data_IF_245204279251
#
_entry.id   IF_245204279251
#
_cell.length_a   1.000
_cell.length_b   1.000
_cell.length_c   1.000
_cell.angle_alpha   90.00
_cell.angle_beta   90.00
_cell.angle_gamma   90.00
#
_symmetry.space_group_name_H-M   'P 1'
#
loop_
_entity.id
_entity.type
_entity.pdbx_description
1 polymer ?
#
# COMPACT_ATOMS: atom_id res chain seq x y z
N UNK A 1 26.51 14.12 64.63
CA UNK A 1 25.32 14.06 63.99
C UNK A 1 24.41 15.12 64.54
N UNK A 2 23.51 15.84 64.03
CA UNK A 2 22.80 16.76 64.77
C UNK A 2 21.83 16.68 63.60
N UNK A 3 19.91 16.26 64.30
CA UNK A 3 19.07 16.42 63.44
C UNK A 3 18.48 18.05 63.34
N UNK A 4 18.18 18.33 62.93
CA UNK A 4 17.46 19.52 61.89
C UNK A 4 16.38 19.59 61.55
N UNK A 5 15.49 20.02 62.58
CA UNK A 5 14.03 20.04 62.63
C UNK A 5 13.29 21.18 61.90
N UNK A 6 12.47 20.77 60.86
CA UNK A 6 12.21 21.97 59.84
C UNK A 6 10.66 22.45 60.47
N UNK A 7 10.41 23.58 61.05
CA UNK A 7 9.20 23.97 61.74
C UNK A 7 8.55 24.90 60.50
N UNK A 8 7.67 24.53 59.83
CA UNK A 8 6.57 24.98 58.38
C UNK A 8 5.74 25.97 59.01
N UNK A 9 6.00 26.83 59.21
CA UNK A 9 4.70 27.95 59.76
C UNK A 9 3.11 28.31 58.74
N UNK A 10 2.52 28.44 59.00
CA UNK A 10 0.90 27.95 58.73
C UNK A 10 0.87 29.41 57.50
N UNK A 11 0.18 28.70 56.58
CA UNK A 11 -0.24 28.95 54.88
C UNK A 11 -1.75 30.30 55.26
N UNK A 12 -1.48 31.37 55.34
CA UNK A 12 -2.70 32.13 54.93
C UNK A 12 -3.36 31.92 53.88
N UNK A 13 -4.68 31.39 53.83
CA UNK A 13 -5.59 31.32 52.60
C UNK A 13 -6.05 32.59 52.27
N UNK A 14 -5.63 33.47 50.79
CA UNK A 14 -5.66 34.12 50.39
C UNK A 14 -7.04 33.52 48.54
N UNK A 15 -7.85 34.50 48.81
CA UNK A 15 -8.94 33.94 47.72
C UNK A 15 -8.43 34.11 46.73
N UNK A 16 -7.74 33.22 45.79
CA UNK A 16 -7.48 33.07 44.23
C UNK A 16 -8.92 33.63 43.64
N UNK A 17 -8.64 34.78 42.62
CA UNK A 17 -9.19 35.70 41.72
C UNK A 17 -9.69 34.22 40.52
N UNK A 18 -10.45 34.40 40.00
CA UNK A 18 -11.12 32.97 38.89
C UNK A 18 -9.92 33.21 37.36
N UNK A 19 -8.75 32.23 37.23
CA UNK A 19 -7.92 31.72 36.38
C UNK A 19 -8.14 32.10 35.26
N UNK A 20 -8.25 33.19 34.48
CA UNK A 20 -8.05 33.17 33.13
C UNK A 20 -7.84 32.03 32.33
N UNK A 21 -8.42 32.10 31.28
CA UNK A 21 -8.61 30.89 30.39
C UNK A 21 -7.09 30.50 29.73
N UNK A 22 -6.49 30.00 30.28
CA UNK A 22 -4.76 29.65 29.54
C UNK A 22 -5.18 29.47 28.24
N UNK A 23 -4.60 30.05 27.30
CA UNK A 23 -5.00 29.47 25.81
C UNK A 23 -4.11 28.90 25.16
N UNK A 24 -4.16 27.15 25.34
CA UNK A 24 -3.48 26.23 24.95
C UNK A 24 -2.89 26.65 23.76
N UNK A 25 -1.85 26.95 23.69
CA UNK A 25 -0.62 26.93 22.39
C UNK A 25 -0.44 25.26 21.73
N UNK A 26 -1.16 25.79 20.80
CA UNK A 26 -1.53 24.39 19.84
C UNK A 26 0.18 24.30 19.38
N UNK A 27 0.59 22.68 19.85
CA UNK A 27 1.76 22.43 19.73
C UNK A 27 1.84 22.35 18.28
N UNK A 28 2.58 23.09 17.63
CA UNK A 28 2.26 23.08 15.98
C UNK A 28 3.68 21.89 15.81
N UNK A 29 3.01 20.97 14.89
CA UNK A 29 3.49 19.84 14.18
C UNK A 29 4.83 19.96 13.78
N UNK A 30 5.86 19.96 14.30
CA UNK A 30 7.52 19.89 13.76
C UNK A 30 7.66 19.25 12.23
N UNK A 31 6.97 18.31 11.94
CA UNK A 31 7.38 18.03 10.70
C UNK A 31 6.59 18.95 9.44
N UNK A 32 5.20 19.55 9.78
CA UNK A 32 4.72 20.74 9.07
C UNK A 32 5.22 21.91 8.56
N UNK A 33 5.85 22.33 9.81
CA UNK A 33 6.67 23.32 9.85
C UNK A 33 8.19 23.16 9.22
N UNK A 34 8.62 21.77 9.41
CA UNK A 34 10.19 21.31 8.41
C UNK A 34 9.86 21.92 7.03
N UNK A 35 8.54 21.12 6.37
CA UNK A 35 7.68 21.23 5.30
C UNK A 35 7.57 22.37 4.54
N UNK A 36 7.37 23.26 5.71
CA UNK A 36 6.63 24.68 4.75
C UNK A 36 8.13 25.51 4.51
N UNK A 37 8.96 25.35 5.66
CA UNK A 37 10.45 26.27 5.87
C UNK A 37 11.53 25.56 4.50
N UNK A 38 11.58 24.26 4.29
CA UNK A 38 11.46 23.74 2.90
C UNK A 38 11.42 24.42 1.86
N UNK A 39 10.19 24.35 1.32
CA UNK A 39 9.13 24.65 0.41
C UNK A 39 9.43 26.23 0.01
N UNK A 40 9.42 27.28 1.29
CA UNK A 40 10.30 28.28 1.34
C UNK A 40 11.36 28.48 0.79
N UNK A 41 12.52 27.74 1.41
CA UNK A 41 13.81 27.77 0.76
C UNK A 41 13.80 27.35 -0.66
N UNK A 42 13.08 26.70 -1.02
CA UNK A 42 13.10 26.28 -2.18
C UNK A 42 12.58 27.29 -3.74
N UNK A 43 11.64 27.91 -2.93
CA UNK A 43 11.13 29.21 -3.58
C UNK A 43 12.04 29.99 -3.48
N UNK A 44 12.54 30.14 -2.29
CA UNK A 44 13.68 31.28 -2.48
C UNK A 44 15.15 31.40 -3.83
N UNK A 45 15.49 30.02 -3.64
CA UNK A 45 16.36 29.22 -4.69
C UNK A 45 16.02 29.71 -6.19
N UNK A 46 14.63 29.13 -6.08
CA UNK A 46 14.25 29.71 -7.41
C UNK A 46 14.39 30.60 -8.27
N UNK A 47 13.93 31.83 -7.37
CA UNK A 47 13.99 33.44 -7.55
C UNK A 47 15.39 33.92 -7.61
N UNK A 48 16.37 33.12 -6.72
CA UNK A 48 17.52 34.11 -6.22
C UNK A 48 18.98 32.82 -6.94
N UNK A 49 18.66 31.53 -7.01
CA UNK A 49 19.77 30.66 -6.93
C UNK A 49 20.20 30.52 -5.57
N UNK A 50 21.24 29.88 -5.39
CA UNK A 50 22.14 29.25 -4.35
C UNK A 50 23.09 30.21 -3.68
N UNK A 51 23.82 30.80 -4.39
CA UNK A 51 24.79 32.25 -4.56
C UNK A 51 24.56 33.13 -3.91
N UNK A 52 23.10 33.57 -3.76
CA UNK A 52 22.61 34.62 -3.54
C UNK A 52 22.33 34.82 -1.89
N UNK A 53 22.44 35.98 -1.73
CA UNK A 53 22.35 36.46 -0.28
C UNK A 53 21.54 36.19 0.76
N UNK A 54 19.98 36.55 -0.26
CA UNK A 54 19.01 35.90 0.86
C UNK A 54 18.60 34.74 1.11
N UNK A 55 19.17 33.94 -0.45
CA UNK A 55 18.97 32.26 -0.02
C UNK A 55 19.96 32.08 1.06
N UNK A 56 21.53 32.64 1.00
CA UNK A 56 22.02 31.96 2.22
C UNK A 56 22.01 32.56 3.63
N UNK A 57 21.23 33.33 3.80
CA UNK A 57 20.48 33.93 4.54
C UNK A 57 19.49 32.96 5.59
N UNK A 58 18.37 32.54 4.89
CA UNK A 58 16.90 31.83 4.52
C UNK A 58 17.59 30.43 5.26
N UNK A 59 18.62 29.88 4.14
CA UNK A 59 19.64 28.83 4.85
C UNK A 59 19.72 28.54 5.93
N UNK A 60 20.47 29.73 6.69
CA UNK A 60 21.60 29.44 7.68
C UNK A 60 20.00 29.68 9.10
N UNK A 61 18.47 30.26 8.57
CA UNK A 61 17.65 30.09 9.73
C UNK A 61 17.48 28.85 9.52
N UNK A 62 16.85 27.81 8.26
CA UNK A 62 16.14 26.61 8.85
C UNK A 62 16.84 25.49 9.00
N UNK A 63 18.54 25.39 8.34
CA UNK A 63 19.42 24.37 8.43
C UNK A 63 19.20 23.88 9.88
N UNK A 64 19.43 24.93 11.29
CA UNK A 64 19.34 24.41 12.64
C UNK A 64 18.32 23.99 12.88
N UNK A 65 17.15 23.87 12.02
CA UNK A 65 15.88 23.33 12.69
C UNK A 65 15.80 22.38 12.57
N UNK A 66 16.50 21.86 10.98
CA UNK A 66 16.87 20.58 10.34
C UNK A 66 17.72 19.48 11.33
N UNK A 67 18.65 20.22 11.36
CA UNK A 67 19.34 19.55 12.39
C UNK A 67 19.10 19.29 13.98
N UNK A 68 18.79 20.11 14.33
CA UNK A 68 17.73 19.91 15.91
C UNK A 68 16.92 18.49 15.48
N UNK A 69 16.01 18.51 14.60
CA UNK A 69 15.02 17.63 14.46
C UNK A 69 16.04 16.00 13.62
N UNK A 70 17.04 16.51 13.35
CA UNK A 70 17.54 14.95 13.03
C UNK A 70 18.67 14.32 14.17
N UNK A 71 19.13 15.45 14.93
CA UNK A 71 19.33 15.17 16.58
C UNK A 71 18.45 13.92 17.19
N UNK A 72 16.96 15.00 17.44
CA UNK A 72 16.24 13.91 18.05
C UNK A 72 15.53 12.66 17.19
N UNK A 73 15.63 12.86 15.90
CA UNK A 73 15.31 11.91 15.10
C UNK A 73 15.92 10.65 14.46
N UNK A 74 17.43 10.82 14.50
CA UNK A 74 18.19 10.80 13.83
C UNK A 74 17.82 10.46 12.46
N UNK A 75 17.55 10.32 11.85
CA UNK A 75 16.75 10.25 10.14
C UNK A 75 15.24 11.42 10.01
N UNK A 76 15.28 11.86 9.11
CA UNK A 76 13.76 12.20 8.31
C UNK A 76 14.14 11.83 6.90
N UNK A 77 12.74 10.75 6.62
CA UNK A 77 12.43 10.15 5.87
C UNK A 77 11.34 11.22 4.85
N UNK A 78 11.20 11.57 3.67
CA UNK A 78 10.56 12.05 2.63
C UNK A 78 9.84 11.05 1.68
N UNK A 79 8.68 10.96 1.64
CA UNK A 79 7.71 9.58 0.99
C UNK A 79 6.73 10.26 0.41
N UNK A 80 6.92 9.91 -1.18
CA UNK A 80 5.15 10.40 -1.76
C UNK A 80 4.55 9.15 -1.87
N UNK A 81 3.14 9.40 -2.12
CA UNK A 81 1.88 7.50 -2.23
C UNK A 81 1.20 8.60 -2.29
N UNK A 82 0.16 8.00 -3.59
CA UNK A 82 -1.11 8.80 -3.72
C UNK A 82 -1.20 10.33 -3.62
N UNK A 83 -0.55 10.61 -4.42
CA UNK A 83 -0.41 12.16 -4.27
C UNK A 83 0.13 12.87 -2.59
N UNK A 84 0.21 12.13 -1.95
CA UNK A 84 0.32 12.55 -0.43
C UNK A 84 1.56 12.52 0.00
N UNK A 85 1.96 13.32 0.54
CA UNK A 85 3.18 13.56 1.02
C UNK A 85 3.96 12.96 2.38
N UNK A 86 4.32 12.38 2.92
CA UNK A 86 4.61 11.24 4.22
C UNK A 86 6.34 11.78 4.40
N UNK A 87 6.21 12.70 5.59
CA UNK A 87 7.37 12.92 6.55
C UNK A 87 7.77 11.74 8.01
N UNK A 88 8.19 10.90 7.79
CA UNK A 88 8.64 9.73 8.84
C UNK A 88 7.17 8.93 9.03
N UNK A 89 6.67 8.70 7.91
CA UNK A 89 5.21 7.99 7.60
C UNK A 89 3.92 8.83 8.34
N UNK A 90 4.74 10.13 8.66
CA UNK A 90 3.09 11.28 9.26
C UNK A 90 2.78 11.41 8.52
N UNK A 91 1.66 11.81 7.78
CA UNK A 91 1.09 12.49 6.79
C UNK A 91 1.15 13.81 7.23
N UNK A 92 1.21 14.89 5.92
CA UNK A 92 1.37 16.05 6.09
C UNK A 92 0.18 16.54 4.84
N UNK A 93 -0.90 17.10 5.45
CA UNK A 93 -1.49 17.56 5.27
C UNK A 93 -1.33 18.80 3.70
N UNK A 94 -1.18 18.60 2.55
CA UNK A 94 -1.05 19.38 1.50
C UNK A 94 -1.58 20.23 0.66
N UNK A 95 -2.79 21.24 1.55
CA UNK A 95 -3.65 22.06 1.18
C UNK A 95 -3.04 23.07 0.57
N UNK A 96 -1.97 23.90 0.90
CA UNK A 96 -1.25 24.84 0.62
C UNK A 96 -0.53 24.67 -0.82
N UNK A 97 -0.12 25.68 -1.23
CA UNK A 97 0.55 25.84 -2.85
C UNK A 97 2.18 25.34 -2.12
N UNK A 98 2.69 25.98 -1.01
CA UNK A 98 4.24 25.91 -0.85
C UNK A 98 4.15 24.06 -0.75
N UNK A 99 3.13 23.36 -0.08
CA UNK A 99 3.51 21.96 0.29
C UNK A 99 3.43 20.96 -0.72
N UNK A 100 2.45 21.45 -1.68
CA UNK A 100 2.33 20.80 -2.95
C UNK A 100 3.14 21.13 -4.13
N UNK A 101 4.03 22.25 -3.97
CA UNK A 101 5.58 22.31 -4.50
C UNK A 101 6.38 21.29 -4.56
N UNK A 102 7.19 21.22 -2.86
CA UNK A 102 8.00 19.63 -2.78
C UNK A 102 7.36 19.05 -3.13
N UNK A 103 6.18 18.56 -2.85
CA UNK A 103 5.45 17.44 -3.48
C UNK A 103 5.62 16.50 -5.11
N UNK A 104 5.30 18.10 -5.64
CA UNK A 104 6.14 18.02 -7.08
C UNK A 104 7.18 17.25 -7.44
N UNK A 105 8.08 18.03 -6.93
CA UNK A 105 9.70 17.74 -6.45
C UNK A 105 9.68 16.36 -6.28
N UNK A 106 9.56 15.76 -5.43
CA UNK A 106 9.92 14.52 -5.19
C UNK A 106 8.90 13.58 -6.16
N UNK A 107 8.07 13.81 -6.40
CA UNK A 107 7.17 13.08 -7.69
C UNK A 107 8.48 13.35 -9.32
N UNK A 108 8.99 13.97 -9.07
CA UNK A 108 9.71 14.37 -10.70
C UNK A 108 10.90 13.66 -10.43
N UNK A 109 11.82 13.60 -9.15
CA UNK A 109 12.81 12.73 -9.38
C UNK A 109 12.76 11.39 -9.45
N UNK A 110 10.95 10.80 -9.69
CA UNK A 110 10.83 9.37 -9.72
C UNK A 110 11.53 8.84 -8.48
N UNK A 111 11.64 8.65 -7.46
CA UNK A 111 12.39 7.67 -6.76
C UNK A 111 11.27 7.53 -5.10
N UNK A 112 11.47 6.49 -4.60
CA UNK A 112 10.66 6.17 -3.40
C UNK A 112 10.67 6.93 -2.30
N UNK A 113 11.78 6.90 -1.75
CA UNK A 113 12.20 7.52 -0.34
C UNK A 113 13.77 8.45 -0.85
N UNK A 114 13.38 9.92 0.06
CA UNK A 114 14.54 10.94 0.23
C UNK A 114 14.96 10.79 1.68
N UNK A 115 15.77 10.64 2.14
CA UNK A 115 16.38 10.39 3.36
C UNK A 115 17.25 11.57 3.98
N UNK A 116 17.01 11.93 5.03
CA UNK A 116 18.62 13.35 5.58
C UNK A 116 18.82 12.37 6.87
N UNK A 117 19.84 11.93 6.85
CA UNK A 117 20.47 11.16 8.32
C UNK A 117 21.11 12.05 9.29
N UNK A 118 21.38 11.78 10.79
CA UNK A 118 22.26 12.78 11.33
C UNK A 118 23.73 12.98 10.83
N UNK A 119 24.28 13.72 11.17
CA UNK A 119 25.84 14.23 10.73
C UNK A 119 25.68 15.00 9.39
N UNK A 120 24.32 15.06 8.72
CA UNK A 120 24.50 16.35 7.45
C UNK A 120 25.02 17.55 7.86
N UNK A 121 25.77 18.16 6.94
CA UNK A 121 26.79 19.20 6.62
C UNK A 121 25.49 20.24 6.38
N UNK A 122 26.04 21.31 6.32
CA UNK A 122 25.26 22.45 5.65
C UNK A 122 25.30 22.49 4.00
N UNK A 123 26.42 22.29 3.51
CA UNK A 123 27.35 21.80 2.45
C UNK A 123 26.06 20.75 1.46
N UNK A 124 25.90 20.07 2.29
CA UNK A 124 24.83 18.42 2.02
C UNK A 124 23.70 19.27 1.96
N UNK A 125 23.32 19.75 2.53
CA UNK A 125 21.97 20.25 2.76
C UNK A 125 21.67 21.61 1.51
N UNK A 126 22.70 21.81 1.06
CA UNK A 126 22.67 23.28 -0.29
C UNK A 126 22.71 21.75 -1.38
N UNK A 127 23.25 20.83 -1.31
CA UNK A 127 22.90 19.52 -2.51
C UNK A 127 21.43 19.17 -2.38
N UNK A 128 21.22 18.90 -1.44
CA UNK A 128 19.61 18.49 -0.99
C UNK A 128 18.48 19.29 -1.77
N UNK A 129 18.73 20.87 -1.32
CA UNK A 129 17.57 21.85 -2.06
C UNK A 129 17.78 21.75 -3.54
N UNK A 130 19.00 21.84 -3.98
CA UNK A 130 19.07 21.66 -5.84
C UNK A 130 18.89 20.88 -6.15
N UNK A 131 18.85 19.44 -5.38
CA UNK A 131 18.23 18.09 -6.12
C UNK A 131 16.35 18.95 -5.91
N UNK A 132 16.04 19.24 -4.93
CA UNK A 132 14.71 19.05 -4.44
C UNK A 132 14.47 20.32 -6.06
N UNK A 133 15.22 21.29 -6.01
CA UNK A 133 14.50 22.63 -7.06
C UNK A 133 15.14 21.81 -8.39
N UNK A 134 15.08 20.77 -8.94
CA UNK A 134 15.73 20.04 -10.44
C UNK A 134 16.06 21.02 -11.07
N UNK A 135 17.00 21.49 -10.53
CA UNK A 135 18.35 22.40 -10.96
C UNK A 135 19.46 21.60 -12.32
N UNK A 136 19.21 20.22 -12.19
CA UNK A 136 20.08 19.11 -12.85
C UNK A 136 18.65 18.17 -13.52
N UNK A 137 18.24 17.89 -14.15
CA UNK A 137 17.41 17.04 -14.37
C UNK A 137 17.06 15.95 -14.53
N UNK A 138 18.00 15.27 -13.14
CA UNK A 138 18.12 14.05 -12.45
C UNK A 138 16.73 13.40 -13.02
N UNK A 139 17.05 11.75 -13.16
CA UNK A 139 15.50 11.20 -12.56
C UNK A 139 16.37 10.07 -12.46
N UNK A 140 15.37 9.09 -11.61
CA UNK A 140 15.46 7.51 -10.61
C UNK A 140 16.84 7.47 -9.91
N UNK A 141 16.94 6.41 -9.02
CA UNK A 141 17.62 6.20 -7.94
C UNK A 141 19.09 6.07 -8.88
N UNK A 142 19.84 5.68 -9.06
CA UNK A 142 21.04 5.62 -9.85
C UNK A 142 21.44 7.19 -10.35
N UNK A 143 20.74 7.71 -10.72
CA UNK A 143 21.44 8.39 -11.84
C UNK A 143 21.62 9.72 -10.28
N UNK A 144 20.35 9.88 -9.56
CA UNK A 144 20.57 10.74 -8.01
C UNK A 144 21.79 10.10 -6.81
N UNK A 145 22.05 9.01 -6.70
CA UNK A 145 22.97 8.44 -5.91
C UNK A 145 24.07 9.08 -6.45
N UNK A 146 24.45 8.49 -7.70
CA UNK A 146 25.54 9.20 -8.81
C UNK A 146 25.83 10.38 -8.14
N UNK A 147 24.91 11.03 -8.72
CA UNK A 147 24.98 12.85 -8.13
C UNK A 147 25.61 13.39 -6.60
N UNK A 148 24.66 12.56 -5.91
CA UNK A 148 24.65 12.92 -4.31
C UNK A 148 26.19 12.36 -4.16
N UNK A 149 26.67 11.36 -4.27
CA UNK A 149 27.90 10.84 -4.40
C UNK A 149 29.17 11.96 -4.71
N UNK A 150 28.89 12.46 -6.36
CA UNK A 150 30.10 12.89 -6.76
C UNK A 150 30.06 14.41 -6.14
N UNK A 151 28.88 14.89 -5.98
CA UNK A 151 28.48 16.23 -4.53
C UNK A 151 29.13 16.43 -3.19
N UNK A 152 29.55 14.94 -2.86
CA UNK A 152 29.78 14.43 -1.20
C UNK A 152 28.69 14.85 -0.21
N UNK A 153 27.59 14.38 -0.98
CA UNK A 153 26.59 14.49 0.05
C UNK A 153 26.21 12.86 0.57
N UNK A 154 27.10 12.74 1.39
CA UNK A 154 26.80 11.11 1.90
C UNK A 154 25.29 11.16 3.42
N UNK A 155 25.29 11.75 3.64
CA UNK A 155 24.19 12.20 4.84
C UNK A 155 22.96 12.26 3.63
N UNK A 156 22.63 12.65 2.72
CA UNK A 156 21.24 12.12 1.95
C UNK A 156 21.24 11.01 0.95
N UNK A 157 20.39 10.50 1.38
CA UNK A 157 20.19 8.70 0.86
C UNK A 157 18.92 8.71 -0.23
N UNK A 158 18.86 8.06 -0.92
CA UNK A 158 17.49 7.97 -1.78
C UNK A 158 17.71 6.39 -2.37
N UNK A 159 16.36 5.87 -1.68
CA UNK A 159 16.00 4.29 -1.88
C UNK A 159 15.05 3.98 -2.75
N UNK A 160 15.07 3.18 -3.88
CA UNK A 160 13.54 2.69 -4.45
C UNK A 160 12.72 2.13 -3.64
N UNK A 161 11.35 2.61 -3.75
CA UNK A 161 10.50 1.96 -3.25
C UNK A 161 10.68 1.02 -3.73
N UNK A 162 11.13 -0.24 -3.48
CA UNK A 162 10.62 -1.48 -3.08
C UNK A 162 9.50 -1.73 -2.90
N UNK A 163 8.46 -1.33 -3.56
CA UNK A 163 7.14 -2.36 -3.59
C UNK A 163 7.00 -3.74 -3.45
N UNK A 164 7.80 -3.92 -2.30
CA UNK A 164 7.13 -5.85 -1.81
C UNK A 164 5.55 -4.92 -2.24
N UNK A 165 4.80 -5.81 -2.61
CA UNK A 165 3.18 -5.71 -3.02
C UNK A 165 3.11 -6.52 -1.27
N UNK A 166 3.14 -5.79 -0.34
CA UNK A 166 2.00 -6.00 1.19
C UNK A 166 0.70 -6.34 0.21
N UNK A 167 0.42 -7.76 0.16
CA UNK A 167 -0.79 -8.31 -0.23
C UNK A 167 -1.71 -7.82 1.02
N UNK A 168 -2.96 -7.12 0.78
CA UNK A 168 -3.79 -6.87 2.13
C UNK A 168 -3.86 -7.50 2.77
N UNK A 169 -4.26 -8.87 2.79
CA UNK A 169 -3.98 -9.72 3.52
C UNK A 169 -2.60 -10.32 4.60
N UNK A 170 -1.90 -9.32 4.16
CA UNK A 170 -0.71 -9.21 5.58
C UNK A 170 -1.55 -8.22 6.35
N UNK A 171 -2.28 -8.47 7.44
CA UNK A 171 -2.26 -8.35 8.66
C UNK A 171 -0.87 -7.51 8.51
N UNK A 172 -0.69 -6.18 9.26
CA UNK A 172 0.26 -6.22 10.22
C UNK A 172 0.72 -6.80 11.55
N UNK A 173 0.77 -8.10 11.14
CA UNK A 173 1.87 -9.04 11.55
C UNK A 173 2.98 -7.79 11.97
N UNK A 174 2.58 -7.68 13.62
CA UNK A 174 4.10 -7.27 14.35
C UNK A 174 5.22 -8.66 14.14
N UNK A 175 5.90 -7.57 13.30
CA UNK A 175 7.22 -8.10 13.09
C UNK A 175 7.20 -10.22 13.76
N UNK A 176 6.74 -10.81 12.36
CA UNK A 176 6.52 -12.12 13.05
C UNK A 176 6.42 -12.80 11.32
N UNK A 177 7.60 -13.49 11.57
CA UNK A 177 7.81 -14.64 10.24
C UNK A 177 6.98 -14.92 9.38
N UNK A 178 7.06 -14.15 8.22
CA UNK A 178 6.96 -15.08 6.98
C UNK A 178 7.19 -15.94 6.84
N UNK A 179 7.08 -17.01 6.86
CA UNK A 179 8.01 -18.69 7.07
C UNK A 179 8.26 -18.45 5.88
N UNK A 180 9.51 -18.54 5.19
CA UNK A 180 9.68 -19.57 4.23
C UNK A 180 9.16 -20.47 3.83
N UNK A 181 9.04 -20.60 2.75
CA UNK A 181 8.63 -22.17 2.65
C UNK A 181 9.96 -23.46 2.81
N UNK A 182 10.89 -22.57 2.63
CA UNK A 182 12.04 -23.71 2.76
C UNK A 182 12.06 -24.18 4.73
N UNK A 183 11.37 -23.05 4.97
CA UNK A 183 11.14 -24.07 6.56
C UNK A 183 9.86 -24.62 7.09
N UNK A 184 8.92 -24.76 5.92
CA UNK A 184 8.02 -25.51 6.01
C UNK A 184 7.94 -26.90 5.77
N UNK A 185 7.98 -27.72 6.92
CA UNK A 185 8.32 -29.16 7.24
C UNK A 185 7.91 -29.85 6.02
N UNK A 186 8.81 -31.13 5.86
CA UNK A 186 8.48 -31.91 4.69
C UNK A 186 6.81 -32.69 5.32
N UNK A 187 6.40 -33.09 6.15
CA UNK A 187 5.02 -33.32 6.15
C UNK A 187 3.99 -32.79 5.62
N UNK A 188 4.48 -31.36 5.79
CA UNK A 188 3.01 -30.40 5.28
C UNK A 188 3.00 -30.44 3.96
N UNK A 189 4.08 -30.30 3.08
CA UNK A 189 4.53 -30.18 1.94
C UNK A 189 4.10 -31.37 1.17
N UNK A 190 4.13 -32.35 1.77
CA UNK A 190 3.62 -33.98 1.14
C UNK A 190 2.18 -33.59 1.62
N UNK A 191 1.66 -33.59 2.58
CA UNK A 191 0.26 -33.36 2.84
C UNK A 191 -0.59 -32.89 1.68
N UNK A 192 0.05 -31.52 1.36
CA UNK A 192 -0.55 -30.56 0.32
C UNK A 192 -0.60 -31.09 -0.55
N UNK A 193 0.77 -31.86 -1.09
CA UNK A 193 0.79 -32.60 -2.63
C UNK A 193 -0.59 -33.73 -2.72
N UNK A 194 -0.90 -34.32 -1.51
CA UNK A 194 -1.46 -35.59 -1.25
C UNK A 194 -3.02 -35.06 -1.61
N UNK A 195 -3.24 -33.98 -1.00
CA UNK A 195 -4.34 -33.52 -0.82
C UNK A 195 -4.45 -32.67 -2.51
N UNK A 196 -3.65 -32.00 -2.71
CA UNK A 196 -3.53 -31.67 -4.27
C UNK A 196 -4.07 -32.67 -5.46
N UNK A 197 -3.22 -33.85 -4.96
CA UNK A 197 -3.91 -34.65 -6.21
C UNK A 197 -5.25 -35.83 -5.62
N UNK A 198 -5.80 -35.62 -4.61
CA UNK A 198 -7.30 -36.20 -4.15
C UNK A 198 -8.32 -34.86 -4.51
N UNK A 199 -7.82 -33.77 -4.91
CA UNK A 199 -8.95 -32.55 -5.18
C UNK A 199 -9.51 -32.17 -3.37
N UNK A 200 -8.77 -32.12 -2.74
CA UNK A 200 -8.95 -31.95 -1.24
C UNK A 200 -8.82 -30.80 -0.75
N UNK A 201 -7.55 -29.97 -1.24
CA UNK A 201 -6.87 -29.01 -0.97
C UNK A 201 -8.02 -27.43 -0.38
N UNK A 202 -9.23 -27.92 -0.89
CA UNK A 202 -9.98 -26.84 -0.83
C UNK A 202 -10.83 -27.00 0.18
N UNK A 203 -10.85 -28.10 0.59
CA UNK A 203 -11.67 -28.20 1.91
C UNK A 203 -11.42 -28.09 2.95
N UNK A 204 -9.54 -28.43 3.51
CA UNK A 204 -8.75 -28.45 4.47
C UNK A 204 -8.29 -26.51 4.37
N UNK A 205 -8.22 -25.89 3.46
CA UNK A 205 -7.69 -24.61 3.53
C UNK A 205 -9.33 -23.36 4.25
N UNK A 206 -9.98 -23.92 4.19
CA UNK A 206 -11.64 -23.41 4.88
C UNK A 206 -11.17 -23.66 6.48
N UNK A 207 -10.27 -24.96 6.58
CA UNK A 207 -9.94 -24.89 8.34
C UNK A 207 -8.86 -24.69 8.72
N UNK A 208 -8.44 -23.21 8.36
CA UNK A 208 -7.21 -22.32 8.83
C UNK A 208 -6.57 -22.99 9.13
N UNK A 209 -5.58 -23.55 7.79
CA UNK A 209 -4.16 -24.13 8.10
C UNK A 209 -3.38 -23.44 7.05
N UNK A 210 -2.99 -21.72 7.80
CA UNK A 210 -1.78 -20.68 7.28
C UNK A 210 -0.72 -21.40 6.54
N UNK A 211 -0.42 -22.57 7.14
CA UNK A 211 0.61 -23.19 6.04
C UNK A 211 0.08 -23.48 4.78
N UNK A 212 -1.09 -23.98 4.84
CA UNK A 212 -1.71 -24.40 3.03
C UNK A 212 -1.90 -23.21 2.44
N UNK A 213 -2.63 -22.20 3.04
CA UNK A 213 -2.56 -20.77 2.21
C UNK A 213 -1.06 -20.48 1.26
N UNK A 214 -0.10 -20.34 2.62
CA UNK A 214 1.24 -20.29 2.09
C UNK A 214 1.65 -20.85 1.09
N UNK A 215 1.67 -22.52 1.51
CA UNK A 215 2.45 -22.99 -0.28
C UNK A 215 1.32 -22.66 -1.62
N UNK A 216 -0.01 -22.76 -1.26
CA UNK A 216 -1.48 -22.22 -2.06
C UNK A 216 -1.03 -21.22 -3.29
N UNK A 217 -0.77 -20.22 -2.46
CA UNK A 217 0.12 -18.82 -2.89
C UNK A 217 1.37 -18.70 -3.73
N UNK A 218 2.01 -19.75 -3.13
CA UNK A 218 3.87 -19.82 -3.89
C UNK A 218 3.72 -20.26 -5.50
N UNK A 219 4.01 -20.04 -6.53
CA UNK A 219 4.08 -20.29 -8.02
C UNK A 219 5.18 -21.06 -7.98
N UNK A 220 6.34 -20.88 -7.43
CA UNK A 220 7.65 -21.54 -7.34
C UNK A 220 7.47 -23.02 -6.81
N UNK A 221 6.67 -23.04 -5.50
CA UNK A 221 6.10 -24.66 -5.00
C UNK A 221 4.95 -24.95 -5.79
N UNK A 222 4.17 -24.29 -6.13
CA UNK A 222 2.87 -24.85 -7.23
C UNK A 222 3.54 -25.32 -8.54
N UNK A 223 4.89 -24.51 -9.37
CA UNK A 223 5.01 -25.20 -10.43
C UNK A 223 5.78 -26.07 -10.37
N UNK A 224 6.88 -26.39 -9.28
CA UNK A 224 7.64 -27.50 -8.68
C UNK A 224 6.40 -28.87 -8.55
N UNK A 225 5.23 -28.78 -7.59
CA UNK A 225 4.56 -29.62 -7.54
C UNK A 225 3.77 -30.16 -8.97
N UNK A 226 3.12 -28.91 -9.73
CA UNK A 226 2.46 -29.48 -11.35
C UNK A 226 3.88 -30.19 -11.52
N UNK A 227 4.80 -29.81 -11.85
CA UNK A 227 6.18 -30.72 -12.41
C UNK A 227 6.34 -31.79 -11.95
N UNK A 228 5.99 -32.33 -10.49
CA UNK A 228 6.62 -33.67 -9.95
C UNK A 228 5.22 -34.46 -9.87
N UNK A 229 3.99 -33.90 -10.35
CA UNK A 229 2.99 -34.65 -10.56
C UNK A 229 2.76 -35.29 -11.95
N UNK A 230 3.10 -34.75 -12.92
CA UNK A 230 3.15 -34.66 -14.82
C UNK A 230 4.59 -35.39 -15.33
N UNK A 231 5.52 -35.03 -14.14
CA UNK A 231 7.21 -36.19 -14.65
C UNK A 231 6.58 -37.50 -14.87
N UNK A 232 5.92 -38.08 -14.60
CA UNK A 232 5.60 -39.77 -15.16
C UNK A 232 4.26 -39.59 -16.17
N UNK A 233 3.80 -37.99 -16.64
CA UNK A 233 2.74 -38.38 -17.41
C UNK A 233 3.11 -37.99 -18.82
N UNK A 234 2.83 -39.14 -19.84
CA UNK A 234 3.30 -38.29 -21.04
C UNK A 234 1.60 -38.31 -22.06
N UNK A 235 0.78 -38.29 -21.36
CA UNK A 235 -0.86 -37.62 -22.04
C UNK A 235 -0.48 -36.10 -21.63
N UNK A 236 -0.97 -35.10 -22.51
CA UNK A 236 -1.27 -34.08 -22.18
C UNK A 236 -2.27 -33.74 -21.77
N UNK A 237 -3.40 -34.33 -21.56
CA UNK A 237 -4.91 -34.08 -21.05
C UNK A 237 -4.58 -34.32 -19.59
N UNK A 238 -3.66 -35.51 -19.03
CA UNK A 238 -3.39 -35.50 -17.79
C UNK A 238 -2.85 -34.75 -17.21
N UNK A 239 -1.51 -33.46 -18.33
CA UNK A 239 -1.00 -32.67 -17.72
C UNK A 239 -2.23 -31.34 -17.25
N UNK A 240 -2.78 -31.48 -18.17
CA UNK A 240 -4.19 -30.13 -18.53
C UNK A 240 -5.37 -30.15 -17.07
N UNK A 241 -5.62 -31.55 -16.79
CA UNK A 241 -5.97 -32.01 -15.65
C UNK A 241 -4.94 -31.64 -14.41
N UNK A 242 -3.68 -31.60 -14.15
CA UNK A 242 -2.99 -31.29 -12.91
C UNK A 242 -2.97 -29.74 -12.90
N UNK A 243 -2.93 -29.06 -13.86
CA UNK A 243 -3.06 -27.83 -13.78
C UNK A 243 -4.22 -27.15 -14.04
N UNK A 244 -5.29 -28.02 -14.23
CA UNK A 244 -6.79 -27.37 -13.71
C UNK A 244 -6.83 -27.17 -12.24
N UNK A 245 -6.29 -28.36 -11.80
CA UNK A 245 -6.76 -29.09 -10.47
C UNK A 245 -5.85 -27.29 -9.32
N UNK A 246 -5.00 -27.10 -9.81
CA UNK A 246 -4.25 -26.16 -9.23
C UNK A 246 -5.11 -24.49 -9.87
N UNK A 247 -5.71 -24.59 -11.39
CA UNK A 247 -6.68 -23.39 -11.66
C UNK A 247 -7.78 -23.41 -10.64
N UNK A 248 -8.59 -24.24 -10.17
CA UNK A 248 -9.77 -24.70 -9.76
C UNK A 248 -9.55 -24.06 -8.36
N UNK A 249 -8.51 -24.66 -7.79
CA UNK A 249 -8.11 -23.86 -6.47
C UNK A 249 -8.07 -22.47 -6.55
N UNK A 250 -7.44 -21.90 -7.05
CA UNK A 250 -7.06 -20.51 -7.37
C UNK A 250 -8.00 -19.77 -7.76
N UNK A 251 -9.52 -20.18 -8.63
CA UNK A 251 -10.55 -19.50 -8.81
C UNK A 251 -10.71 -19.73 -7.66
N UNK A 252 -11.34 -20.74 -6.98
CA UNK A 252 -12.12 -20.71 -5.71
C UNK A 252 -11.72 -20.02 -4.86
N UNK A 253 -10.53 -19.84 -4.60
CA UNK A 253 -10.34 -18.66 -3.41
C UNK A 253 -10.28 -17.20 -3.80
N UNK A 254 -10.84 -16.76 -4.79
CA UNK A 254 -11.30 -15.29 -5.14
C UNK A 254 -12.46 -15.19 -4.41
N UNK A 255 -12.48 -14.70 -3.53
CA UNK A 255 -13.80 -13.75 -2.78
C UNK A 255 -13.77 -12.25 -3.40
N UNK A 256 -13.10 -11.67 -3.18
CA UNK A 256 -12.93 -10.58 -3.63
C UNK A 256 -12.42 -9.89 -5.29
N UNK A 257 -13.03 -8.83 -5.66
CA UNK A 257 -12.49 -8.23 -6.85
C UNK A 257 -10.86 -8.24 -6.78
N UNK A 258 -10.20 -7.95 -5.83
CA UNK A 258 -8.56 -7.36 -5.81
C UNK A 258 -7.60 -8.66 -5.72
N UNK A 259 -8.76 -10.33 -4.94
CA UNK A 259 -7.87 -11.71 -5.66
C UNK A 259 -7.70 -11.87 -6.40
N UNK A 260 -8.91 -11.47 -7.53
CA UNK A 260 -8.80 -11.56 -9.18
C UNK A 260 -7.42 -11.07 -9.78
N UNK A 261 -7.44 -10.25 -8.85
CA UNK A 261 -6.09 -9.71 -9.59
C UNK A 261 -4.90 -9.77 -9.10
N UNK A 262 -4.89 -10.61 -8.18
CA UNK A 262 -3.82 -10.95 -7.51
C UNK A 262 -3.51 -12.74 -7.92
N UNK A 263 -4.65 -13.55 -7.90
CA UNK A 263 -4.63 -14.93 -8.48
C UNK A 263 -4.58 -14.47 -9.84
N UNK A 264 -4.57 -13.78 -10.87
CA UNK A 264 -4.02 -13.70 -12.20
C UNK A 264 -2.76 -13.33 -12.51
N UNK A 265 -2.20 -12.82 -11.73
CA UNK A 265 -0.75 -12.22 -11.15
C UNK A 265 0.32 -13.96 -11.19
N UNK A 266 -0.41 -14.31 -10.05
CA UNK A 266 0.37 -16.09 -9.33
C UNK A 266 0.06 -16.40 -10.83
N UNK A 267 -1.27 -16.93 -11.62
CA UNK A 267 -1.38 -17.91 -12.64
C UNK A 267 -0.05 -17.15 -13.72
N UNK A 268 -0.07 -16.13 -14.05
CA UNK A 268 0.90 -16.20 -15.19
C UNK A 268 2.54 -16.26 -14.71
N UNK A 269 2.37 -16.00 -13.55
CA UNK A 269 3.92 -16.66 -13.06
C UNK A 269 4.21 -17.86 -13.06
N UNK A 270 2.62 -18.58 -12.31
CA UNK A 270 3.18 -20.22 -12.42
C UNK A 270 3.40 -20.56 -13.82
N UNK A 271 2.66 -20.36 -14.69
CA UNK A 271 2.55 -20.29 -16.20
C UNK A 271 4.29 -19.82 -16.47
N UNK A 272 4.73 -19.10 -16.17
CA UNK A 272 6.51 -19.18 -17.13
C UNK A 272 6.91 -19.84 -16.27
N UNK A 273 6.79 -20.33 -15.43
CA UNK A 273 7.82 -21.64 -14.90
C UNK A 273 7.23 -22.25 -15.30
N UNK A 274 5.90 -23.04 -15.05
CA UNK A 274 5.83 -24.27 -15.89
C UNK A 274 6.27 -24.78 -17.17
N UNK A 275 6.44 -23.39 -18.10
CA UNK A 275 7.11 -23.01 -19.73
C UNK A 275 8.63 -23.08 -19.68
N UNK A 276 9.31 -22.78 -18.33
CA UNK A 276 10.60 -22.75 -18.26
C UNK A 276 10.73 -24.29 -18.01
N UNK A 277 10.24 -24.72 -17.06
CA UNK A 277 10.90 -26.26 -16.61
C UNK A 277 10.52 -27.05 -17.54
N UNK A 278 9.50 -27.36 -18.67
CA UNK A 278 8.98 -27.54 -19.29
C UNK A 278 9.95 -27.71 -20.89
N UNK A 279 10.30 -26.73 -21.41
CA UNK A 279 11.19 -26.67 -22.61
C UNK A 279 12.59 -27.25 -22.51
N UNK A 280 13.24 -27.08 -20.55
CA UNK A 280 14.05 -27.66 -20.05
C UNK A 280 14.40 -29.04 -20.39
N UNK A 281 13.12 -29.67 -19.99
CA UNK A 281 12.90 -31.45 -19.97
C UNK A 281 12.40 -32.21 -21.20
N UNK A 282 11.54 -31.55 -21.49
CA UNK A 282 10.40 -32.39 -22.81
C UNK A 282 10.19 -31.19 -23.84
N UNK A 283 11.08 -31.56 -24.91
CA UNK A 283 10.66 -31.13 -26.35
C UNK A 283 9.61 -31.84 -26.91
N UNK A 284 8.22 -31.24 -26.56
CA UNK A 284 7.15 -31.75 -27.04
C UNK A 284 6.12 -30.57 -27.12
N UNK A 285 6.15 -30.17 -28.93
CA UNK A 285 5.55 -29.38 -29.25
C UNK A 285 3.68 -28.86 -28.94
N UNK A 286 3.18 -30.60 -28.75
CA UNK A 286 1.60 -30.31 -28.16
C UNK A 286 1.82 -30.24 -27.17
N UNK A 287 2.05 -30.76 -26.00
CA UNK A 287 1.88 -30.72 -24.61
C UNK A 287 1.97 -29.07 -24.40
N UNK A 288 3.19 -28.13 -25.00
CA UNK A 288 3.07 -26.78 -24.82
C UNK A 288 1.92 -26.02 -25.45
N UNK A 289 1.20 -26.32 -26.89
CA UNK A 289 -0.06 -26.09 -26.82
C UNK A 289 -1.16 -26.42 -25.89
N UNK A 290 -1.02 -27.24 -24.89
CA UNK A 290 -1.91 -28.18 -24.41
C UNK A 290 -2.34 -26.98 -23.03
N UNK A 291 -1.07 -26.54 -22.68
CA UNK A 291 -0.66 -26.21 -21.14
C UNK A 291 -0.93 -24.86 -21.75
N UNK A 292 -0.57 -23.60 -22.70
CA UNK A 292 -1.27 -22.74 -23.09
C UNK A 292 -2.49 -22.68 -22.96
N UNK A 293 -3.30 -23.42 -23.80
CA UNK A 293 -4.94 -23.72 -23.97
C UNK A 293 -5.02 -23.25 -22.97
N UNK A 294 -4.72 -24.53 -21.79
CA UNK A 294 -5.07 -24.98 -20.16
C UNK A 294 -4.94 -23.04 -19.63
N UNK A 295 -3.86 -22.58 -19.76
CA UNK A 295 -3.52 -21.21 -18.76
C UNK A 295 -4.51 -20.31 -19.29
N UNK A 296 -4.65 -20.55 -20.29
CA UNK A 296 -5.86 -18.93 -20.63
C UNK A 296 -6.86 -19.45 -20.41
N UNK A 297 -7.74 -20.55 -20.58
CA UNK A 297 -9.04 -20.90 -20.13
C UNK A 297 -9.34 -20.62 -18.45
N UNK A 298 -7.88 -21.34 -17.61
CA UNK A 298 -7.83 -21.00 -16.20
C UNK A 298 -8.20 -19.21 -16.12
N UNK A 299 -7.11 -18.41 -16.85
CA UNK A 299 -7.37 -16.89 -16.50
C UNK A 299 -8.57 -16.09 -17.08
N UNK A 300 -9.20 -17.01 -18.30
CA UNK A 300 -10.88 -16.42 -18.08
C UNK A 300 -11.44 -16.64 -17.39
N UNK A 301 -11.46 -18.15 -16.69
CA UNK A 301 -12.63 -18.44 -15.71
C UNK A 301 -12.26 -17.69 -14.37
N UNK A 302 -11.41 -17.26 -14.24
CA UNK A 302 -10.76 -16.20 -13.09
C UNK A 302 -11.29 -14.74 -13.04
N UNK A 303 -10.87 -14.69 -14.22
CA UNK A 303 -11.63 -12.91 -14.94
C UNK A 303 -13.61 -12.99 -14.78
N UNK A 304 -14.17 -14.01 -14.90
CA UNK A 304 -15.27 -14.49 -14.59
C UNK A 304 -15.67 -14.33 -13.58
N UNK A 305 -15.12 -14.86 -12.80
CA UNK A 305 -15.29 -15.29 -11.22
C UNK A 305 -14.95 -13.48 -10.52
N UNK A 306 -13.97 -13.02 -10.81
CA UNK A 306 -13.79 -11.57 -10.34
C UNK A 306 -14.88 -10.38 -10.73
N UNK A 307 -15.47 -10.84 -12.21
CA UNK A 307 -16.80 -9.79 -12.83
C UNK A 307 -18.30 -10.25 -12.15
N UNK A 308 -18.15 -11.44 -11.82
CA UNK A 308 -19.30 -11.74 -10.91
C UNK A 308 -19.62 -11.35 -9.52
N UNK A 309 -18.25 -11.30 -8.73
CA UNK A 309 -17.97 -10.69 -7.27
C UNK A 309 -18.22 -8.95 -7.71
N UNK A 310 -17.81 -8.87 -8.67
CA UNK A 310 -18.34 -7.28 -8.95
C UNK A 310 -19.44 -6.85 -9.40
N UNK A 311 -19.86 -7.67 -9.65
CA UNK A 311 -21.64 -8.00 -9.82
C UNK A 311 -22.27 -7.24 -8.64
N UNK A 312 -22.05 -8.80 -7.87
CA UNK A 312 -22.68 -8.79 -6.53
C UNK A 312 -22.52 -7.66 -5.34
N UNK A 313 -21.33 -7.08 -5.65
CA UNK A 313 -21.38 -6.06 -5.09
C UNK A 313 -21.86 -4.55 -5.01
N UNK A 314 -21.70 -4.61 -6.36
CA UNK A 314 -22.38 -3.44 -6.61
C UNK A 314 -24.34 -3.47 -6.73
N UNK A 315 -24.42 -4.67 -6.83
CA UNK A 315 -26.17 -4.85 -6.85
C UNK A 315 -26.47 -4.74 -4.78
N UNK A 316 -25.82 -5.09 -4.15
CA UNK A 316 -26.24 -5.24 -2.69
C UNK A 316 -25.41 -3.91 -2.26
N UNK A 317 -24.51 -3.16 -2.97
CA UNK A 317 -24.51 -1.66 -3.02
C UNK A 317 -25.72 -0.80 -3.71
N UNK A 318 -25.90 -0.95 -4.65
CA UNK A 318 -27.17 -0.65 -5.16
C UNK A 318 -28.56 -0.70 -4.05
N UNK A 319 -28.93 -2.00 -3.85
CA UNK A 319 -29.75 -2.27 -2.87
C UNK A 319 -30.15 -1.27 -1.56
N UNK A 320 -28.61 -1.04 -0.85
CA UNK A 320 -27.90 -0.35 0.19
C UNK A 320 -28.88 1.16 0.06
N UNK A 321 -28.32 1.86 -1.17
CA UNK A 321 -28.14 2.99 -1.78
C UNK A 321 -30.03 3.00 -1.58
N UNK A 322 -30.57 2.39 -2.24
CA UNK A 322 -31.96 2.68 -2.81
C UNK A 322 -32.86 2.01 -1.49
N UNK A 323 -32.69 1.34 -0.70
CA UNK A 323 -33.09 1.80 0.84
C UNK A 323 -32.85 2.63 1.63
N UNK A 324 -31.82 3.71 1.16
CA UNK A 324 -31.71 4.80 1.95
C UNK A 324 -32.34 5.90 1.71
N UNK A 325 -32.58 5.91 0.21
CA UNK A 325 -33.28 6.88 -0.75
C UNK A 325 -34.88 6.60 -0.15
N UNK A 326 -35.72 5.31 -0.21
CA UNK A 326 -36.55 5.10 0.52
C UNK A 326 -36.90 5.72 1.73
N UNK A 327 -36.00 5.48 3.01
CA UNK A 327 -36.01 5.87 3.96
C UNK A 327 -36.10 7.25 4.30
N UNK A 328 -35.10 8.80 2.96
CA UNK A 328 -35.56 9.74 2.86
C UNK A 328 -36.96 9.90 2.36
N UNK A 329 -37.42 9.53 1.10
CA UNK A 329 -38.38 9.44 0.30
C UNK A 329 -40.08 9.43 1.42
N UNK A 330 -39.72 8.54 2.34
CA UNK A 330 -40.76 8.59 3.47
C UNK A 330 -41.13 9.71 4.33
N UNK A 331 -39.92 10.34 4.38
CA UNK A 331 -39.98 11.52 4.93
C UNK A 331 -40.32 13.13 4.53
N UNK A 332 -40.59 12.73 2.72
CA UNK A 332 -40.78 14.25 2.01
C UNK A 332 -42.45 13.80 1.69
N UNK A 333 -43.44 15.02 1.48
CA UNK A 333 -44.63 14.98 1.32
C UNK A 333 -45.22 14.08 -0.21
N UNK A 334 -45.80 13.43 0.04
CA UNK A 334 -45.85 12.48 -1.29
C UNK A 334 -46.92 12.96 -3.02
N UNK A 335 -47.12 14.31 -2.61
CA UNK A 335 -47.32 15.55 -3.50
C UNK A 335 -46.00 16.31 -3.86
N UNK A 336 -45.26 16.17 -3.50
CA UNK A 336 -43.82 17.09 -3.75
C UNK A 336 -43.38 16.55 -5.28
N UNK A 337 -42.84 17.21 -6.00
CA UNK A 337 -42.03 16.88 -7.36
C UNK A 337 -41.29 15.79 -7.49
N UNK A 338 -40.35 16.34 -5.96
CA UNK A 338 -39.02 15.69 -5.41
C UNK A 338 -39.55 14.11 -5.53
N UNK A 339 -40.29 13.62 -4.79
CA UNK A 339 -41.06 12.38 -4.23
C UNK A 339 -41.74 11.68 -5.15
N UNK A 340 -42.25 12.81 -6.21
CA UNK A 340 -43.18 11.25 -7.58
C UNK A 340 -41.34 11.30 -8.47
N UNK A 341 -40.63 12.10 -8.88
CA UNK A 341 -39.73 11.70 -10.04
C UNK A 341 -38.86 10.69 -9.56
N UNK A 342 -38.43 10.94 -7.65
CA UNK A 342 -37.39 10.22 -7.35
C UNK A 342 -38.24 8.56 -7.29
N UNK A 343 -39.43 8.24 -6.96
CA UNK A 343 -40.55 7.15 -6.77
C UNK A 343 -40.02 6.59 -8.32
N UNK A 344 -40.59 7.36 -9.03
CA UNK A 344 -40.27 7.20 -10.66
C UNK A 344 -39.07 6.10 -11.09
N UNK A 345 -38.00 7.12 -10.58
CA UNK A 345 -36.66 6.62 -10.73
C UNK A 345 -36.11 5.54 -10.29
N UNK A 346 -37.29 5.35 -9.07
CA UNK A 346 -36.61 3.63 -8.53
C UNK A 346 -37.26 2.71 -8.92
N UNK A 347 -38.82 2.72 -9.38
CA UNK A 347 -39.59 2.00 -10.26
C UNK A 347 -38.63 1.43 -11.74
N UNK A 348 -38.34 2.15 -12.27
CA UNK A 348 -37.69 2.62 -13.32
C UNK A 348 -36.50 1.07 -13.57
N UNK A 349 -36.09 1.57 -12.32
CA UNK A 349 -34.60 0.18 -12.21
C UNK A 349 -35.10 -0.77 -11.21
N UNK A 350 -36.37 -1.29 -10.97
CA UNK A 350 -36.68 -1.93 -10.13
C UNK A 350 -36.08 -2.28 -8.91
N UNK A 351 -36.11 -0.96 -7.98
CA UNK A 351 -35.33 -1.27 -6.78
C UNK A 351 -36.31 -0.12 -5.68
N UNK A 352 -37.88 -0.38 -6.62
CA UNK A 352 -38.70 -0.07 -5.37
C UNK A 352 -39.79 -1.42 -5.37
N UNK A 353 -40.03 -2.07 -4.19
CA UNK A 353 -40.93 -2.83 -3.86
C UNK A 353 -42.22 -3.00 -4.09
N UNK A 354 -42.86 -4.10 -4.69
CA UNK A 354 -44.00 -3.66 -5.13
C UNK A 354 -45.01 -3.35 -3.96
N UNK A 355 -45.25 -2.37 -4.31
CA UNK A 355 -46.85 -1.95 -2.74
C UNK A 355 -47.62 -3.37 -2.99
N UNK A 356 -47.15 -3.82 -1.45
CA UNK A 356 -48.40 -5.02 -1.35
C UNK A 356 -49.85 -4.40 -1.67
N UNK A 357 -50.26 -4.29 -2.62
CA UNK A 357 -52.05 -3.78 -2.95
C UNK A 357 -52.92 -5.07 -1.37
N UNK A 358 -53.05 -4.62 -0.52
CA UNK A 358 -54.08 -4.83 0.64
C UNK A 358 -55.64 -5.01 -0.11
N UNK A 359 -55.52 -6.47 -0.98
CA UNK A 359 -56.96 -6.69 -1.14
C UNK A 359 -57.37 -7.08 0.44
#
# INVERSE_FOLDING_TARGET
MKKLEFIVPPQTYQKAEPKGKIKKESVVDPYLHLVRSLSQLMSTNKLYGTNHKIFKEHLKQVFPEVSKLLLEKKSISFFETDNTLLVNRKKIETNDGLTKRLLRSLCDLSVGYLILESGLTLEEFIVFIRLLCNEEPLKGEENIKQYLKEKGANHVLVRSATYKLVEEDEKVVKKGEVLAIEELSFEIRNRFLQDLKNGEVGKKLVKEERKYRELAHDPSFLSKAIFDLAKNKDNPEDLAKIIWLIGDYMIGEIDTAREEKINRIAIEKLKKQIFILWREKISKPDMEKHIQKTFTAISLASKIKGLILLYEKYTKNLEKNASQIQKILETLPKESQLYQQTKEKLDKIGLFPPQKTNK
#
